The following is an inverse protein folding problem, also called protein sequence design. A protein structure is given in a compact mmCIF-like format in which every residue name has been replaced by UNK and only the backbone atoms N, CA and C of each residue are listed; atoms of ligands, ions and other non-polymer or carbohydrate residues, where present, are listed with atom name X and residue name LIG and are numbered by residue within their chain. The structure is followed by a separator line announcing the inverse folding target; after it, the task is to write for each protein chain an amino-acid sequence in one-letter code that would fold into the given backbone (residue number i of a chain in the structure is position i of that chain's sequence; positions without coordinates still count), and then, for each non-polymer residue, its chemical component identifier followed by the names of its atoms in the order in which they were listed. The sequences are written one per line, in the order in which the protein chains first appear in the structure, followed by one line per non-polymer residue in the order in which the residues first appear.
data_IF_313566821667
#
_entry.id   IF_313566821667
#
_cell.length_a   1.000
_cell.length_b   1.000
_cell.length_c   1.000
_cell.angle_alpha   90.00
_cell.angle_beta   90.00
_cell.angle_gamma   90.00
#
_symmetry.space_group_name_H-M   'P 1'
#
loop_
_entity.id
_entity.type
_entity.pdbx_description
1 polymer ?
#
# COMPACT_ATOMS: atom_id res chain seq x y z
N UNK A 1 7.22 14.98 -21.15
CA UNK A 1 7.48 14.60 -22.65
C UNK A 1 7.76 13.04 -22.62
N UNK A 2 7.43 11.81 -23.09
CA UNK A 2 8.15 10.88 -23.37
C UNK A 2 8.95 10.53 -24.86
N UNK A 3 9.98 9.82 -25.13
CA UNK A 3 10.39 9.18 -26.21
C UNK A 3 10.13 7.98 -26.21
N UNK A 4 10.18 7.10 -27.49
CA UNK A 4 10.56 6.18 -27.43
C UNK A 4 11.00 5.92 -28.79
N UNK A 5 12.30 4.98 -28.92
CA UNK A 5 13.07 4.84 -30.12
C UNK A 5 13.52 3.21 -29.69
N UNK A 6 13.47 2.75 -31.35
CA UNK A 6 13.63 1.28 -31.55
C UNK A 6 15.27 1.28 -31.82
N UNK A 7 15.99 0.83 -31.41
CA UNK A 7 17.60 1.45 -31.48
C UNK A 7 17.82 -0.39 -32.00
N UNK A 8 17.16 -0.97 -32.54
CA UNK A 8 17.27 -2.03 -33.27
C UNK A 8 15.95 -2.79 -33.69
N UNK A 9 15.43 -4.27 -34.50
CA UNK A 9 14.29 -4.91 -34.57
C UNK A 9 14.41 -5.32 -32.59
N UNK A 10 15.34 -5.79 -31.85
CA UNK A 10 14.97 -6.44 -30.59
C UNK A 10 15.44 -4.70 -29.58
N UNK A 11 15.86 -4.11 -29.62
CA UNK A 11 15.90 -3.42 -28.55
C UNK A 11 15.34 -2.22 -28.42
N UNK A 12 14.60 -1.31 -27.57
CA UNK A 12 14.24 -0.29 -27.40
C UNK A 12 14.50 0.26 -26.39
N UNK A 13 14.64 1.56 -26.49
CA UNK A 13 14.89 3.28 -25.64
C UNK A 13 13.98 3.28 -25.51
N UNK A 14 13.25 3.44 -23.71
CA UNK A 14 12.61 4.40 -23.58
C UNK A 14 12.68 6.03 -22.85
N UNK A 15 12.70 6.84 -22.76
CA UNK A 15 12.85 8.02 -21.98
C UNK A 15 11.90 9.15 -21.68
N UNK A 16 11.70 9.69 -20.58
CA UNK A 16 10.54 10.35 -20.13
C UNK A 16 11.37 11.23 -19.50
N UNK A 17 10.35 12.26 -19.41
CA UNK A 17 10.83 13.81 -18.49
C UNK A 17 9.80 14.25 -17.80
N UNK A 18 9.15 15.03 -16.79
CA UNK A 18 8.78 15.23 -16.11
C UNK A 18 8.66 16.31 -15.44
N UNK A 19 8.37 18.12 -15.96
CA UNK A 19 8.53 19.15 -14.67
C UNK A 19 7.52 19.33 -14.20
N UNK A 20 7.56 19.02 -12.44
CA UNK A 20 5.88 19.59 -11.87
C UNK A 20 6.90 21.06 -11.12
N UNK A 21 5.36 22.08 -11.37
CA UNK A 21 5.32 22.92 -10.26
C UNK A 21 3.99 23.50 -9.41
N UNK A 22 4.59 23.65 -8.26
CA UNK A 22 3.10 23.54 -7.48
C UNK A 22 3.22 24.81 -6.38
N UNK A 23 2.04 25.56 -6.64
CA UNK A 23 1.92 26.90 -5.22
C UNK A 23 0.71 26.62 -4.63
N UNK A 24 0.54 26.11 -2.98
CA UNK A 24 -0.01 25.63 -1.98
C UNK A 24 -0.63 26.93 -1.09
N UNK A 25 -1.72 27.25 -1.24
CA UNK A 25 -1.72 28.30 -0.20
C UNK A 25 -2.75 27.96 1.05
N UNK A 26 -2.55 28.30 2.14
CA UNK A 26 -2.73 27.58 3.34
C UNK A 26 -3.64 28.30 4.41
N UNK A 27 -4.71 27.93 5.22
CA UNK A 27 -4.95 29.13 6.07
C UNK A 27 -5.85 27.93 6.98
N UNK A 28 -5.09 28.06 8.71
CA UNK A 28 -5.68 27.69 9.78
C UNK A 28 -6.01 28.43 10.71
N UNK A 29 -7.51 28.21 11.88
CA UNK A 29 -7.78 29.26 12.16
C UNK A 29 -8.19 27.97 13.41
N UNK A 30 -7.85 27.87 14.53
CA UNK A 30 -8.20 27.03 16.06
C UNK A 30 -8.74 27.74 17.32
N UNK A 31 -10.13 27.36 17.69
CA UNK A 31 -10.57 27.79 18.50
C UNK A 31 -10.61 26.86 19.52
N UNK A 32 -10.54 27.77 20.55
CA UNK A 32 -10.77 26.57 21.98
C UNK A 32 -12.70 26.13 22.16
N UNK A 33 -12.93 24.95 22.92
CA UNK A 33 -14.43 25.26 23.28
C UNK A 33 -14.41 25.16 24.76
N UNK A 34 -15.32 26.06 24.98
CA UNK A 34 -15.72 26.20 26.44
C UNK A 34 -16.92 26.32 26.67
N UNK A 35 -17.06 25.32 27.92
CA UNK A 35 -18.83 24.58 28.20
C UNK A 35 -19.67 24.62 26.78
N UNK A 36 -18.80 22.87 25.76
CA UNK A 36 -19.14 22.47 25.14
C UNK A 36 -19.83 23.80 23.59
N UNK A 37 -19.18 24.82 23.95
CA UNK A 37 -19.29 25.90 22.56
C UNK A 37 -17.85 26.58 22.17
N UNK A 38 -17.97 26.99 20.90
CA UNK A 38 -16.61 27.27 20.39
C UNK A 38 -16.72 28.77 20.31
N UNK A 39 -15.45 28.95 21.16
CA UNK A 39 -14.87 30.64 20.94
C UNK A 39 -14.83 31.37 19.89
N UNK A 40 -15.66 32.26 19.72
CA UNK A 40 -15.66 32.83 18.37
C UNK A 40 -14.65 33.76 18.14
N UNK A 41 -13.49 33.98 18.29
CA UNK A 41 -11.83 34.24 18.21
C UNK A 41 -11.52 33.22 18.22
N UNK A 42 -10.25 33.17 17.45
CA UNK A 42 -9.08 32.51 17.31
C UNK A 42 -8.04 32.54 18.90
N UNK A 43 -7.60 31.13 19.10
CA UNK A 43 -7.69 31.28 20.64
C UNK A 43 -6.06 30.32 20.51
N UNK A 44 -5.89 29.65 19.70
CA UNK A 44 -4.86 28.80 19.88
C UNK A 44 -3.76 29.21 18.50
N UNK A 45 -4.21 28.91 17.09
CA UNK A 45 -3.57 29.87 16.28
C UNK A 45 -4.28 30.28 14.89
N UNK A 46 -4.41 31.24 14.22
CA UNK A 46 -4.39 32.25 13.50
C UNK A 46 -3.18 31.82 12.25
N UNK A 47 -3.41 31.19 11.25
CA UNK A 47 -1.92 31.46 10.40
C UNK A 47 -2.54 31.36 8.70
N UNK A 48 -1.65 32.11 8.36
CA UNK A 48 -1.53 31.87 6.45
C UNK A 48 -0.85 31.73 5.63
N UNK A 49 -0.64 30.72 4.88
CA UNK A 49 1.48 30.65 4.80
C UNK A 49 0.98 30.30 3.27
N UNK A 50 1.99 30.78 2.42
CA UNK A 50 1.99 29.76 1.19
C UNK A 50 2.91 28.82 0.93
N UNK A 51 3.47 27.83 0.34
CA UNK A 51 4.32 26.49 -0.01
C UNK A 51 4.52 26.88 -1.73
N UNK A 52 5.44 26.92 -2.33
CA UNK A 52 5.96 26.65 -3.99
C UNK A 52 7.21 25.28 -3.72
N UNK A 53 6.83 24.17 -4.59
CA UNK A 53 7.32 23.27 -4.76
C UNK A 53 7.90 22.85 -6.35
N UNK A 54 8.71 22.61 -6.74
CA UNK A 54 8.80 22.00 -7.79
C UNK A 54 9.95 20.95 -8.30
N UNK A 55 10.28 20.26 -9.10
CA UNK A 55 10.30 18.62 -9.02
C UNK A 55 10.53 18.52 -10.87
N UNK A 56 11.83 18.10 -10.77
CA UNK A 56 12.12 16.98 -12.37
C UNK A 56 12.04 15.75 -12.33
N UNK A 57 11.25 14.95 -12.78
CA UNK A 57 11.37 13.31 -12.25
C UNK A 57 12.22 12.99 -13.77
N UNK A 58 12.31 11.87 -14.09
CA UNK A 58 12.88 11.36 -15.15
C UNK A 58 12.78 10.08 -14.64
N UNK A 59 12.78 9.27 -15.94
CA UNK A 59 12.69 7.77 -16.35
C UNK A 59 13.61 7.26 -17.77
N UNK A 60 13.66 6.22 -17.75
CA UNK A 60 14.82 5.22 -18.46
C UNK A 60 14.75 4.23 -18.61
N UNK A 61 14.35 3.48 -19.95
CA UNK A 61 14.09 2.12 -19.86
C UNK A 61 14.63 1.67 -20.85
N UNK A 62 15.68 0.66 -20.55
CA UNK A 62 15.95 -0.25 -22.02
C UNK A 62 15.56 -1.64 -22.23
N UNK A 63 14.96 -1.82 -22.87
CA UNK A 63 13.94 -3.27 -22.54
C UNK A 63 14.80 -3.86 -24.58
N UNK A 64 14.84 -5.50 -23.98
CA UNK A 64 14.93 -6.45 -24.78
C UNK A 64 13.91 -7.15 -25.46
N UNK A 65 13.58 -7.77 -26.77
CA UNK A 65 12.70 -8.90 -26.79
C UNK A 65 13.82 -10.05 -27.32
N UNK A 66 13.25 -10.89 -26.84
CA UNK A 66 13.74 -12.07 -26.71
C UNK A 66 12.65 -13.11 -27.63
N UNK A 67 13.08 -14.18 -27.89
CA UNK A 67 12.33 -15.63 -28.28
C UNK A 67 11.43 -16.04 -27.22
N UNK A 68 11.74 -15.76 -25.88
CA UNK A 68 10.85 -16.08 -24.89
C UNK A 68 9.88 -14.81 -24.09
N UNK A 69 10.52 -13.86 -24.54
CA UNK A 69 9.94 -12.41 -23.82
C UNK A 69 10.39 -11.59 -24.30
N UNK A 70 10.46 -10.58 -23.05
CA UNK A 70 10.88 -9.36 -23.05
C UNK A 70 11.44 -9.11 -22.04
N UNK A 71 12.68 -8.27 -21.88
CA UNK A 71 13.49 -8.66 -20.56
C UNK A 71 14.04 -6.82 -20.53
N UNK A 72 13.82 -6.02 -19.57
CA UNK A 72 13.92 -4.63 -19.11
C UNK A 72 14.93 -4.35 -18.33
N UNK A 73 15.52 -3.41 -17.99
CA UNK A 73 15.72 -2.10 -17.12
C UNK A 73 15.28 -0.78 -17.07
N UNK A 74 14.71 -0.95 -15.90
CA UNK A 74 14.42 1.07 -15.92
C UNK A 74 15.04 1.42 -14.59
N UNK A 75 15.27 2.81 -15.03
CA UNK A 75 15.44 3.77 -13.58
C UNK A 75 14.71 4.70 -13.21
N UNK A 76 13.55 5.22 -12.35
CA UNK A 76 13.06 6.12 -12.56
C UNK A 76 13.20 6.98 -11.02
N UNK A 77 12.94 8.44 -11.41
CA UNK A 77 12.67 9.21 -10.05
C UNK A 77 11.15 9.84 -9.68
N UNK A 78 10.92 9.55 -8.64
CA UNK A 78 9.46 10.05 -8.19
C UNK A 78 9.41 11.01 -7.14
N UNK A 79 8.24 11.66 -6.81
CA UNK A 79 8.14 12.21 -5.95
C UNK A 79 6.74 12.86 -5.03
N UNK A 80 6.84 12.62 -3.88
CA UNK A 80 5.25 13.51 -3.25
C UNK A 80 5.64 14.32 -2.78
N UNK A 81 4.99 15.92 -3.16
CA UNK A 81 4.86 17.08 -3.20
C UNK A 81 4.59 17.63 -0.91
N UNK A 82 5.62 18.37 -1.09
CA UNK A 82 5.41 19.22 0.32
C UNK A 82 4.49 19.97 0.84
N UNK A 83 4.16 20.07 1.81
CA UNK A 83 2.68 21.15 1.78
C UNK A 83 2.58 21.26 3.52
N UNK A 84 1.15 21.56 4.24
CA UNK A 84 0.58 21.54 5.38
C UNK A 84 -0.13 20.66 6.39
N UNK A 85 0.19 20.63 7.77
CA UNK A 85 -0.93 19.48 7.96
C UNK A 85 -1.75 20.26 8.75
N UNK A 86 -2.92 20.33 8.36
CA UNK A 86 -3.93 20.43 8.82
C UNK A 86 -4.77 19.89 10.24
N UNK A 87 -4.24 18.88 10.72
CA UNK A 87 -4.28 18.60 12.33
C UNK A 87 -3.56 19.63 13.22
N UNK A 88 -2.12 20.11 12.47
CA UNK A 88 -1.61 21.14 13.71
C UNK A 88 -2.19 22.25 14.37
N UNK A 89 -1.79 21.99 15.75
CA UNK A 89 -2.04 23.03 16.57
C UNK A 89 -1.19 23.86 17.42
N UNK A 90 -0.03 24.00 16.82
CA UNK A 90 1.45 24.92 16.51
C UNK A 90 1.76 25.29 15.70
N UNK A 91 2.64 26.30 15.88
CA UNK A 91 3.58 26.46 13.97
C UNK A 91 4.02 25.52 13.07
N UNK A 92 4.59 24.58 14.48
CA UNK A 92 6.03 23.94 14.12
C UNK A 92 5.05 22.67 13.33
N UNK A 93 3.76 22.21 13.97
CA UNK A 93 2.98 20.94 13.78
C UNK A 93 1.88 21.34 12.35
N UNK A 94 1.76 22.72 12.47
CA UNK A 94 1.57 22.69 11.28
C UNK A 94 2.52 23.09 9.64
N UNK A 95 3.93 23.23 9.77
CA UNK A 95 4.63 23.10 9.27
C UNK A 95 4.66 24.09 8.35
N UNK A 96 5.20 24.54 7.43
CA UNK A 96 5.48 23.66 5.93
C UNK A 96 6.44 22.12 6.45
N UNK A 97 6.21 20.55 5.77
CA UNK A 97 7.10 20.19 5.41
C UNK A 97 7.39 19.91 3.71
N UNK A 98 8.66 19.53 3.38
CA UNK A 98 9.43 19.42 2.22
C UNK A 98 8.45 18.59 1.57
N UNK A 99 8.87 18.11 0.61
CA UNK A 99 8.38 16.77 -0.25
C UNK A 99 9.53 15.84 -0.39
N UNK A 100 8.85 14.65 -0.31
CA UNK A 100 9.39 13.36 -0.40
C UNK A 100 9.93 13.31 -1.52
N UNK A 101 11.03 12.16 -2.03
CA UNK A 101 11.50 11.34 -3.51
C UNK A 101 11.71 10.17 -3.50
N UNK A 102 11.77 9.57 -4.20
CA UNK A 102 12.01 8.57 -4.73
C UNK A 102 12.90 8.47 -5.47
N UNK A 103 14.15 7.12 -5.72
CA UNK A 103 15.02 6.66 -6.79
C UNK A 103 14.35 5.29 -6.93
N UNK A 104 14.10 4.96 -8.32
CA UNK A 104 13.82 3.30 -8.29
C UNK A 104 14.18 2.88 -9.50
N UNK A 105 15.10 1.91 -9.23
CA UNK A 105 15.47 0.46 -10.06
C UNK A 105 15.07 -0.84 -10.21
N UNK A 106 14.60 -1.26 -11.59
CA UNK A 106 13.88 -2.12 -11.64
C UNK A 106 14.27 -3.04 -12.66
N UNK A 107 14.40 -4.35 -12.55
CA UNK A 107 14.85 -5.52 -13.77
C UNK A 107 13.77 -6.22 -13.88
N UNK A 108 13.08 -6.30 -15.22
CA UNK A 108 11.94 -7.47 -15.13
C UNK A 108 12.01 -7.89 -16.22
N UNK A 109 10.99 -9.25 -16.50
CA UNK A 109 11.22 -10.52 -17.29
C UNK A 109 9.25 -10.36 -17.78
N UNK A 110 8.92 -10.52 -18.98
CA UNK A 110 7.60 -10.13 -19.07
C UNK A 110 7.62 -11.81 -20.20
N UNK A 111 7.22 -12.87 -19.81
CA UNK A 111 7.11 -13.98 -20.60
C UNK A 111 5.86 -14.72 -21.22
N UNK A 112 6.07 -15.19 -22.22
CA UNK A 112 4.99 -15.83 -23.27
C UNK A 112 5.45 -17.13 -23.32
N UNK A 113 4.83 -18.32 -22.35
CA UNK A 113 5.89 -19.96 -23.10
C UNK A 113 4.95 -21.03 -23.35
N UNK A 114 5.23 -21.58 -24.13
CA UNK A 114 5.02 -23.02 -24.36
C UNK A 114 3.29 -22.57 -25.30
N UNK A 115 3.16 -21.97 -26.34
CA UNK A 115 2.04 -21.51 -26.80
C UNK A 115 0.94 -20.72 -26.13
N UNK A 116 1.63 -19.81 -25.04
CA UNK A 116 0.88 -18.87 -24.26
C UNK A 116 -0.24 -20.06 -23.20
N UNK A 117 0.52 -21.07 -23.33
CA UNK A 117 -0.18 -21.69 -21.84
C UNK A 117 0.83 -21.03 -20.37
N UNK A 118 2.01 -20.36 -20.73
CA UNK A 118 2.52 -20.28 -19.37
C UNK A 118 3.07 -18.72 -19.79
N UNK A 119 2.59 -17.88 -18.71
CA UNK A 119 2.68 -16.41 -18.78
C UNK A 119 3.63 -16.31 -17.05
N UNK A 120 4.66 -15.44 -17.45
CA UNK A 120 5.47 -15.37 -16.16
C UNK A 120 6.28 -14.13 -16.30
N UNK A 121 5.70 -13.48 -15.19
CA UNK A 121 6.33 -12.51 -15.03
C UNK A 121 7.38 -12.17 -14.08
N UNK A 122 8.26 -11.43 -14.16
CA UNK A 122 9.29 -11.58 -12.72
C UNK A 122 10.06 -10.39 -12.97
N UNK A 123 9.76 -9.37 -11.97
CA UNK A 123 10.55 -8.28 -11.58
C UNK A 123 11.55 -7.98 -9.84
N UNK A 124 12.33 -7.52 -10.07
CA UNK A 124 13.27 -7.04 -8.97
C UNK A 124 13.25 -6.01 -9.18
N UNK A 125 13.41 -5.06 -7.92
CA UNK A 125 13.66 -3.76 -7.62
C UNK A 125 14.10 -3.06 -6.49
N UNK A 126 14.53 -2.15 -6.65
CA UNK A 126 14.96 -1.20 -5.26
C UNK A 126 14.36 0.05 -5.33
N UNK A 127 13.81 0.73 -4.01
CA UNK A 127 13.11 1.92 -4.07
C UNK A 127 14.03 2.93 -2.94
N UNK A 128 14.79 3.92 -3.05
CA UNK A 128 15.39 4.68 -2.03
C UNK A 128 14.66 6.13 -1.40
N UNK A 129 14.03 5.99 -0.76
CA UNK A 129 13.49 7.15 -0.19
C UNK A 129 14.37 8.55 0.36
N UNK A 130 14.15 9.59 -0.04
CA UNK A 130 15.06 10.69 0.46
C UNK A 130 13.48 11.43 1.24
N UNK A 131 14.00 12.09 2.58
CA UNK A 131 13.03 13.14 2.94
C UNK A 131 11.58 12.50 3.21
N UNK A 132 11.39 10.92 3.31
CA UNK A 132 10.04 10.53 3.82
C UNK A 132 9.21 11.22 4.56
N UNK A 133 7.58 11.60 4.48
CA UNK A 133 7.12 12.27 5.30
C UNK A 133 6.24 11.10 5.62
N UNK A 134 6.65 11.44 6.77
CA UNK A 134 5.88 10.88 8.26
C UNK A 134 5.23 11.42 9.22
N UNK A 135 4.01 10.84 9.58
CA UNK A 135 2.59 10.95 10.37
C UNK A 135 2.89 11.04 11.59
N UNK A 136 3.45 11.47 12.32
CA UNK A 136 4.06 11.38 14.41
C UNK A 136 3.10 12.74 15.14
N UNK A 137 2.42 11.19 15.73
CA UNK A 137 1.00 11.44 16.93
C UNK A 137 2.19 11.15 17.90
N UNK A 138 2.02 12.57 19.08
CA UNK A 138 2.60 12.36 20.45
C UNK A 138 1.63 12.39 21.20
N UNK A 139 1.59 11.50 22.68
CA UNK A 139 0.64 11.74 23.61
C UNK A 139 0.74 13.24 24.06
N UNK A 140 -0.32 13.60 24.70
CA UNK A 140 -0.41 14.93 25.45
C UNK A 140 0.08 15.18 26.51
N UNK A 141 0.39 16.11 26.74
CA UNK A 141 1.13 16.79 27.93
C UNK A 141 2.54 16.56 28.04
N UNK A 142 3.45 16.27 27.13
CA UNK A 142 4.31 16.08 26.83
C UNK A 142 5.29 16.75 26.11
N UNK A 143 6.77 17.51 25.64
CA UNK A 143 7.48 17.63 25.02
C UNK A 143 8.48 16.88 24.13
N UNK A 144 7.84 17.00 22.84
CA UNK A 144 8.67 16.81 21.98
C UNK A 144 10.14 17.64 20.97
N UNK A 145 11.32 17.13 20.70
CA UNK A 145 11.67 17.97 19.82
C UNK A 145 11.66 17.44 18.28
N UNK A 146 11.04 18.82 17.69
CA UNK A 146 11.44 18.93 16.24
C UNK A 146 11.66 19.94 15.88
N UNK A 147 12.71 19.04 14.93
CA UNK A 147 13.73 20.07 14.22
C UNK A 147 14.74 21.24 15.50
N UNK A 148 14.88 20.33 16.35
CA UNK A 148 15.85 21.21 17.37
C UNK A 148 14.91 21.62 18.50
N UNK A 149 13.98 21.87 17.81
CA UNK A 149 12.83 22.96 18.53
C UNK A 149 11.81 22.20 19.96
N UNK A 150 12.26 22.00 20.85
CA UNK A 150 11.00 21.75 21.90
C UNK A 150 9.66 22.16 21.85
N UNK A 151 8.83 21.30 21.17
CA UNK A 151 7.12 21.67 21.09
C UNK A 151 6.43 20.57 22.22
N UNK A 152 6.05 22.03 22.82
CA UNK A 152 4.99 21.42 23.77
C UNK A 152 3.04 21.05 23.24
N UNK A 153 2.71 19.79 23.77
CA UNK A 153 1.17 19.52 23.51
C UNK A 153 0.76 19.23 24.38
N UNK A 154 -0.22 19.80 24.23
CA UNK A 154 -1.67 20.28 25.39
C UNK A 154 -1.88 18.48 25.69
N UNK A 155 -2.80 18.11 24.40
CA UNK A 155 -3.69 16.86 24.80
C UNK A 155 -3.18 15.90 23.15
N UNK A 156 -3.05 16.04 22.23
CA UNK A 156 -2.05 15.23 21.11
C UNK A 156 -1.63 16.68 20.57
N UNK A 157 -0.16 15.72 20.09
CA UNK A 157 0.03 16.20 18.49
C UNK A 157 0.01 15.67 17.79
N UNK A 158 -0.63 16.19 16.19
CA UNK A 158 -0.24 15.49 15.15
C UNK A 158 0.92 15.96 14.23
N UNK A 159 2.04 15.56 13.84
CA UNK A 159 3.24 16.52 13.07
C UNK A 159 3.11 15.87 11.65
N UNK A 160 3.32 15.99 10.31
CA UNK A 160 3.83 15.57 9.09
C UNK A 160 5.24 16.16 8.77
N UNK A 161 6.40 15.57 8.90
CA UNK A 161 7.82 15.34 8.86
C UNK A 161 8.62 15.07 7.93
N UNK A 162 9.00 15.47 7.50
CA UNK A 162 10.73 14.68 6.69
C UNK A 162 11.36 14.04 7.46
N UNK A 163 11.13 12.98 7.91
CA UNK A 163 11.56 12.16 8.76
C UNK A 163 13.00 11.32 8.73
N UNK A 164 12.87 10.43 7.45
CA UNK A 164 13.69 9.29 7.13
C UNK A 164 14.12 9.37 5.96
N UNK A 165 15.14 8.78 5.43
CA UNK A 165 15.86 7.39 4.59
C UNK A 165 14.98 6.36 4.52
N UNK A 166 14.58 5.79 3.62
CA UNK A 166 13.84 4.03 3.91
C UNK A 166 14.04 3.71 2.44
N UNK A 167 14.80 2.73 2.69
CA UNK A 167 15.15 1.58 1.33
C UNK A 167 14.12 0.28 1.31
N UNK A 168 13.35 0.21 -0.12
CA UNK A 168 12.49 -0.71 -0.11
C UNK A 168 13.42 -1.76 -1.26
N UNK A 169 13.81 -3.08 -0.89
CA UNK A 169 14.44 -4.01 -1.89
C UNK A 169 12.98 -4.95 -2.29
N UNK A 170 12.76 -5.75 -3.09
CA UNK A 170 11.87 -6.21 -3.45
C UNK A 170 11.97 -7.53 -4.63
N UNK A 171 11.38 -8.48 -4.76
CA UNK A 171 10.73 -9.12 -5.84
C UNK A 171 10.31 -9.69 -5.73
N UNK A 172 9.58 -9.71 -6.91
CA UNK A 172 7.51 -10.04 -7.36
C UNK A 172 7.39 -11.22 -8.78
N UNK A 173 6.56 -12.08 -8.51
CA UNK A 173 6.48 -12.92 -9.04
C UNK A 173 5.16 -12.80 -9.60
N UNK A 174 4.33 -13.26 -11.08
CA UNK A 174 3.18 -13.17 -11.34
C UNK A 174 3.56 -13.88 -12.75
N UNK A 175 2.05 -15.19 -12.04
CA UNK A 175 1.92 -16.43 -13.46
C UNK A 175 0.64 -16.43 -13.42
N UNK A 176 0.46 -16.97 -15.06
CA UNK A 176 -1.16 -17.57 -15.54
C UNK A 176 0.06 -19.07 -16.24
N UNK A 177 -0.87 -20.15 -15.30
CA UNK A 177 -0.50 -21.68 -16.04
C UNK A 177 -1.91 -22.11 -16.57
N UNK A 178 -2.17 -22.46 -17.66
CA UNK A 178 -2.69 -23.24 -18.41
C UNK A 178 -2.59 -24.78 -18.25
N UNK A 179 -3.07 -25.28 -17.47
CA UNK A 179 -2.80 -26.80 -17.11
C UNK A 179 -3.16 -27.66 -17.91
N UNK A 180 -4.54 -27.10 -18.35
CA UNK A 180 -5.08 -27.99 -19.60
C UNK A 180 -5.90 -27.31 -19.64
N UNK A 181 -7.00 -27.50 -20.93
CA UNK A 181 -8.42 -26.73 -21.76
C UNK A 181 -9.00 -25.98 -20.43
N UNK A 182 -9.26 -27.27 -19.29
CA UNK A 182 -10.63 -26.33 -18.30
C UNK A 182 -10.28 -26.51 -16.82
N UNK A 183 -8.53 -26.18 -16.27
CA UNK A 183 -8.04 -25.91 -15.59
C UNK A 183 -6.63 -24.86 -15.51
N UNK A 184 -6.98 -23.59 -15.24
CA UNK A 184 -5.85 -22.81 -14.75
C UNK A 184 -5.60 -22.44 -13.87
N UNK A 185 -4.51 -21.83 -13.46
CA UNK A 185 -3.76 -21.54 -11.78
C UNK A 185 -3.46 -20.09 -12.42
N UNK A 186 -3.47 -19.03 -11.34
CA UNK A 186 -3.16 -17.60 -11.37
C UNK A 186 -1.95 -17.34 -10.11
N UNK A 187 -0.75 -17.02 -10.02
CA UNK A 187 0.03 -17.04 -8.96
C UNK A 187 0.22 -15.59 -8.90
N UNK A 188 0.75 -14.54 -7.79
CA UNK A 188 1.46 -13.32 -7.33
C UNK A 188 1.89 -13.58 -6.14
N UNK A 189 3.31 -13.32 -6.14
CA UNK A 189 4.60 -13.34 -4.64
C UNK A 189 4.90 -12.43 -5.20
N UNK A 190 4.84 -11.74 -3.94
CA UNK A 190 6.05 -10.71 -3.55
C UNK A 190 6.77 -10.67 -2.32
N UNK A 191 7.50 -10.47 -2.41
CA UNK A 191 9.20 -10.36 -0.94
C UNK A 191 9.15 -9.03 -0.87
N UNK A 192 9.62 -8.33 0.36
CA UNK A 192 10.02 -7.01 0.36
C UNK A 192 11.31 -7.35 1.63
N UNK A 193 12.09 -6.50 1.43
CA UNK A 193 13.12 -6.21 2.68
C UNK A 193 12.96 -5.01 2.70
N UNK A 194 12.57 -4.51 3.80
CA UNK A 194 12.13 -3.05 3.95
C UNK A 194 12.55 -2.30 5.24
N UNK A 195 13.40 -0.96 5.65
CA UNK A 195 13.82 -0.48 6.82
C UNK A 195 14.02 0.88 6.84
N UNK A 196 14.01 1.59 8.19
CA UNK A 196 14.57 3.09 7.56
C UNK A 196 15.98 2.80 7.63
N UNK A 197 16.93 3.57 6.95
CA UNK A 197 17.94 3.69 7.10
C UNK A 197 18.36 4.93 7.81
N UNK A 198 17.77 6.01 8.21
CA UNK A 198 17.15 7.13 8.99
C UNK A 198 15.86 7.38 9.29
N UNK A 199 15.91 7.73 10.89
CA UNK A 199 14.73 7.97 11.17
C UNK A 199 14.55 8.75 12.34
N UNK A 200 14.65 10.27 12.61
CA UNK A 200 14.70 11.25 13.34
C UNK A 200 13.41 11.64 14.22
N UNK A 201 13.34 10.87 15.43
CA UNK A 201 12.00 11.00 16.25
C UNK A 201 12.82 11.50 18.13
N UNK A 202 11.87 12.89 18.09
CA UNK A 202 12.62 13.39 19.18
C UNK A 202 13.95 13.82 19.46
N UNK A 203 14.32 14.03 18.42
CA UNK A 203 16.18 13.92 18.13
C UNK A 203 16.89 13.33 18.77
N UNK A 204 16.55 11.96 18.00
CA UNK A 204 17.16 10.93 18.31
C UNK A 204 17.09 9.85 17.08
N UNK A 205 18.17 9.52 16.33
CA UNK A 205 17.71 8.32 15.46
C UNK A 205 17.24 6.82 15.81
N UNK A 206 16.11 6.84 15.33
CA UNK A 206 15.24 5.65 15.83
C UNK A 206 15.15 4.48 15.04
N UNK A 207 15.83 4.95 13.21
CA UNK A 207 16.30 3.75 12.54
C UNK A 207 16.04 1.94 12.81
N UNK A 208 16.54 2.10 13.37
CA UNK A 208 17.01 0.61 13.59
C UNK A 208 15.78 -0.16 14.78
N UNK A 209 14.90 0.63 15.37
CA UNK A 209 13.38 0.15 15.86
C UNK A 209 12.31 0.24 15.30
N UNK A 210 12.49 1.10 14.56
CA UNK A 210 11.04 1.88 13.52
C UNK A 210 10.94 0.52 12.46
N UNK A 211 9.76 0.70 12.53
CA UNK A 211 8.85 -0.61 11.01
C UNK A 211 8.28 0.00 10.15
N UNK A 212 8.65 0.28 8.95
CA UNK A 212 7.75 0.76 8.21
C UNK A 212 6.35 -0.06 8.05
N UNK A 213 5.26 1.10 8.15
CA UNK A 213 4.08 0.67 8.06
C UNK A 213 3.45 0.07 6.44
N UNK A 214 2.36 -1.06 6.61
CA UNK A 214 1.78 -1.99 5.88
C UNK A 214 2.60 -2.53 4.91
N UNK A 215 4.08 -3.02 5.59
CA UNK A 215 4.90 -3.59 4.53
C UNK A 215 5.33 -5.40 4.87
N UNK A 216 4.67 -5.94 4.81
CA UNK A 216 4.60 -7.30 5.37
C UNK A 216 6.16 -8.32 4.50
N UNK A 217 6.82 -8.79 5.41
CA UNK A 217 8.02 -9.20 4.51
C UNK A 217 7.47 -10.12 3.45
N UNK A 218 6.36 -10.79 3.07
CA UNK A 218 6.02 -11.73 2.13
C UNK A 218 4.40 -11.40 2.08
N UNK A 219 3.89 -11.25 0.44
CA UNK A 219 2.44 -11.60 0.42
C UNK A 219 2.31 -12.88 -0.76
N UNK A 220 1.66 -13.58 -0.80
CA UNK A 220 1.26 -14.91 -2.13
C UNK A 220 -0.33 -14.88 -1.88
N UNK A 221 -0.51 -15.32 -3.51
CA UNK A 221 -1.74 -15.97 -3.63
C UNK A 221 -1.52 -17.05 -4.91
N UNK A 222 -2.42 -17.80 -4.58
CA UNK A 222 -2.45 -19.05 -5.87
C UNK A 222 -3.89 -19.29 -6.48
N UNK A 223 -4.55 -18.84 -7.41
CA UNK A 223 -6.22 -18.77 -7.36
C UNK A 223 -5.88 -20.31 -8.61
N UNK A 224 -7.30 -20.73 -8.68
CA UNK A 224 -7.62 -22.11 -9.76
C UNK A 224 -8.80 -21.98 -9.65
N UNK A 225 -9.04 -21.99 -11.05
CA UNK A 225 -10.15 -22.41 -11.97
C UNK A 225 -10.41 -23.88 -12.55
N UNK A 226 -11.40 -24.68 -12.27
CA UNK A 226 -11.60 -25.97 -13.14
C UNK A 226 -12.76 -25.55 -13.98
N UNK A 227 -13.06 -25.12 -14.96
CA UNK A 227 -14.12 -25.78 -15.45
C UNK A 227 -14.37 -26.71 -16.68
N UNK A 228 -15.79 -27.11 -16.59
CA UNK A 228 -16.55 -28.38 -16.77
C UNK A 228 -18.12 -28.10 -17.52
N UNK A 229 -18.22 -29.19 -18.33
CA UNK A 229 -19.45 -29.38 -18.68
C UNK A 229 -20.46 -30.42 -18.07
N UNK A 230 -21.29 -30.22 -17.47
CA UNK A 230 -22.34 -31.08 -16.24
C UNK A 230 -23.70 -30.71 -16.44
N UNK A 231 -24.65 -32.13 -16.81
CA UNK A 231 -25.74 -32.07 -16.63
C UNK A 231 -26.15 -30.67 -17.50
N UNK A 232 -25.66 -30.87 -18.96
CA UNK A 232 -26.35 -29.35 -19.91
C UNK A 232 -25.85 -28.03 -19.23
N UNK A 233 -25.11 -27.87 -18.48
CA UNK A 233 -24.68 -27.03 -17.85
C UNK A 233 -23.45 -26.56 -18.00
N UNK A 234 -22.82 -25.80 -17.21
CA UNK A 234 -21.08 -25.49 -16.58
C UNK A 234 -20.97 -25.34 -15.83
N UNK A 235 -19.83 -25.96 -14.90
CA UNK A 235 -19.89 -26.48 -13.88
C UNK A 235 -18.31 -25.77 -13.37
N UNK A 236 -18.25 -25.07 -12.22
CA UNK A 236 -16.96 -24.03 -12.55
C UNK A 236 -16.58 -24.41 -10.64
N UNK A 237 -15.09 -25.29 -10.22
CA UNK A 237 -14.98 -25.24 -9.33
C UNK A 237 -13.48 -24.33 -9.31
N UNK A 238 -13.52 -23.13 -8.51
CA UNK A 238 -12.38 -22.24 -8.00
C UNK A 238 -11.91 -22.18 -6.59
N UNK A 239 -11.14 -21.99 -6.61
CA UNK A 239 -10.67 -21.62 -5.17
C UNK A 239 -9.40 -20.64 -5.62
N UNK A 240 -9.03 -19.80 -3.97
CA UNK A 240 -7.97 -19.03 -3.83
C UNK A 240 -7.55 -19.15 -2.25
N UNK A 241 -5.92 -19.62 -2.33
CA UNK A 241 -5.27 -19.52 -1.06
C UNK A 241 -4.32 -17.90 -1.08
N UNK A 242 -4.74 -17.20 -0.22
CA UNK A 242 -3.42 -16.14 0.14
C UNK A 242 -2.83 -16.68 1.81
N UNK A 243 -1.62 -15.64 1.42
CA UNK A 243 -0.86 -16.06 2.75
C UNK A 243 0.01 -14.58 2.76
N UNK A 244 -0.05 -14.03 3.92
CA UNK A 244 1.06 -12.44 4.14
C UNK A 244 1.45 -12.75 5.33
N UNK A 245 3.08 -12.15 5.23
CA UNK A 245 3.28 -12.05 6.73
C UNK A 245 2.57 -10.74 7.94
N UNK A 246 3.49 -11.00 9.00
CA UNK A 246 2.80 -9.83 9.97
C UNK A 246 3.01 -8.54 9.24
N UNK A 247 2.49 -7.41 9.66
CA UNK A 247 3.30 -6.28 9.78
C UNK A 247 2.78 -5.38 10.58
N UNK A 248 3.14 -4.13 10.69
CA UNK A 248 2.98 -2.94 11.22
C UNK A 248 2.04 -1.99 10.62
N UNK A 249 0.71 -1.25 11.04
CA UNK A 249 -0.62 -0.59 11.13
C UNK A 249 0.26 0.53 11.31
N UNK A 250 1.29 0.62 11.87
CA UNK A 250 1.71 2.17 12.40
C UNK A 250 3.41 1.91 13.15
N UNK A 251 3.92 3.02 13.46
CA UNK A 251 5.54 2.46 13.74
C UNK A 251 4.90 1.71 15.12
N UNK A 252 6.47 1.39 14.88
CA UNK A 252 6.68 -0.15 16.27
C UNK A 252 6.54 0.68 17.84
N UNK A 253 5.86 0.52 18.30
CA UNK A 253 5.28 1.15 19.50
C UNK A 253 6.93 1.25 20.88
N UNK A 254 8.18 0.76 20.46
CA UNK A 254 8.88 0.65 21.24
C UNK A 254 9.62 2.25 20.84
N UNK A 255 9.28 2.34 19.79
CA UNK A 255 9.71 3.30 19.23
C UNK A 255 9.18 5.18 20.35
N UNK A 256 7.92 4.52 20.55
CA UNK A 256 6.69 5.64 21.26
C UNK A 256 6.55 5.08 22.87
N UNK A 257 7.45 4.95 23.19
CA UNK A 257 7.54 4.41 24.78
C UNK A 257 5.90 4.36 25.44
N UNK A 258 4.90 3.87 24.49
CA UNK A 258 3.49 3.91 24.57
C UNK A 258 3.26 3.14 25.87
N UNK A 259 3.00 4.08 27.20
CA UNK A 259 2.03 3.36 28.98
C UNK A 259 1.22 2.61 28.29
N UNK A 260 0.24 2.78 27.17
CA UNK A 260 -0.76 2.28 26.97
C UNK A 260 -0.57 0.63 26.22
N UNK A 261 0.47 0.22 25.80
CA UNK A 261 0.61 -1.05 25.62
C UNK A 261 0.14 -1.43 24.44
N UNK A 262 -0.64 -0.53 23.20
CA UNK A 262 -1.52 -0.98 22.43
C UNK A 262 -0.13 -1.80 20.96
N UNK A 263 -0.63 -3.16 20.75
CA UNK A 263 0.08 -3.65 19.64
C UNK A 263 -0.79 -3.13 18.58
N UNK A 264 0.10 -2.89 17.83
CA UNK A 264 0.11 -2.17 16.30
C UNK A 264 0.02 -3.07 15.40
N UNK A 265 0.63 -4.46 15.52
CA UNK A 265 0.92 -5.78 14.71
C UNK A 265 -0.37 -5.80 13.90
N UNK A 266 -0.40 -5.96 13.32
CA UNK A 266 -1.12 -7.05 12.14
C UNK A 266 -0.81 -8.76 11.92
N UNK A 267 -0.80 -9.61 12.97
CA UNK A 267 0.01 -10.76 12.48
C UNK A 267 -0.65 -11.79 11.03
N UNK A 268 0.49 -12.80 10.47
CA UNK A 268 0.15 -13.40 9.39
C UNK A 268 -0.76 -13.96 9.09
N UNK A 269 -1.44 -13.76 8.22
CA UNK A 269 -2.98 -14.75 7.86
C UNK A 269 -2.49 -15.45 6.47
N UNK A 270 -3.37 -16.50 7.03
CA UNK A 270 -3.56 -17.65 5.42
C UNK A 270 -4.77 -17.52 5.72
N UNK A 271 -5.33 -17.56 4.14
CA UNK A 271 -6.86 -17.71 3.79
C UNK A 271 -7.10 -18.40 3.09
N UNK A 272 -8.16 -19.43 2.49
CA UNK A 272 -8.34 -19.93 1.46
C UNK A 272 -10.19 -19.62 1.01
N UNK A 273 -10.23 -19.25 0.34
CA UNK A 273 -12.04 -19.12 -0.60
C UNK A 273 -11.87 -20.38 -1.41
N UNK A 274 -13.15 -20.84 -1.23
CA UNK A 274 -13.90 -21.85 -2.21
C UNK A 274 -15.10 -21.44 -2.89
N UNK A 275 -15.32 -21.86 -4.12
CA UNK A 275 -16.62 -21.58 -4.66
C UNK A 275 -16.87 -23.00 -5.79
N UNK A 276 -18.00 -23.46 -5.72
CA UNK A 276 -18.65 -24.36 -6.91
C UNK A 276 -19.65 -23.65 -7.22
N UNK A 277 -20.09 -23.35 -8.49
CA UNK A 277 -20.65 -22.67 -9.74
C UNK A 277 -21.55 -23.38 -10.86
N UNK A 278 -22.82 -23.22 -10.57
CA UNK A 278 -23.76 -24.27 -11.96
C UNK A 278 -23.84 -23.16 -12.46
N UNK A 279 -23.93 -22.82 -14.01
CA UNK A 279 -24.60 -22.07 -14.70
C UNK A 279 -25.26 -22.78 -15.71
N UNK A 280 -26.32 -22.60 -15.85
CA UNK A 280 -27.43 -23.13 -17.02
C UNK A 280 -28.06 -22.26 -17.72
N UNK A 281 -27.91 -22.28 -19.03
CA UNK A 281 -29.24 -21.66 -20.09
C UNK A 281 -30.36 -22.14 -19.66
N UNK A 282 -31.86 -21.77 -19.86
CA UNK A 282 -32.96 -22.26 -19.41
C UNK A 282 -33.48 -22.62 -20.82
N UNK A 283 -34.74 -23.27 -20.95
CA UNK A 283 -35.32 -23.13 -22.24
C UNK A 283 -36.13 -22.18 -22.39
N UNK A 284 -36.19 -21.22 -22.11
CA UNK A 284 -37.42 -19.54 -22.23
C UNK A 284 -35.90 -19.00 -22.87
N UNK A 285 -34.54 -18.90 -23.22
CA UNK A 285 -33.34 -18.57 -23.56
C UNK A 285 -33.04 -17.36 -22.41
N UNK A 286 -33.77 -18.11 -20.78
CA UNK A 286 -32.63 -17.06 -19.89
C UNK A 286 -31.62 -17.92 -19.17
N UNK A 287 -30.66 -17.41 -18.30
CA UNK A 287 -30.07 -18.31 -17.67
C UNK A 287 -29.73 -18.26 -16.13
N UNK A 288 -29.34 -19.53 -15.63
CA UNK A 288 -29.76 -19.76 -13.89
C UNK A 288 -28.19 -20.06 -13.56
N UNK A 289 -27.85 -19.42 -12.61
CA UNK A 289 -26.47 -19.26 -11.89
C UNK A 289 -26.81 -19.67 -10.39
N UNK A 290 -26.19 -21.26 -9.87
CA UNK A 290 -26.07 -21.30 -8.90
C UNK A 290 -24.73 -21.24 -8.32
N UNK A 291 -24.20 -20.67 -7.04
CA UNK A 291 -22.86 -20.89 -6.37
C UNK A 291 -22.91 -21.08 -4.85
N UNK A 292 -22.65 -21.90 -4.51
CA UNK A 292 -22.10 -22.33 -3.35
C UNK A 292 -20.62 -21.92 -2.60
N UNK A 293 -20.17 -21.49 -1.75
CA UNK A 293 -19.21 -20.74 -1.49
C UNK A 293 -18.99 -20.59 -0.07
N UNK A 294 -17.14 -20.69 0.23
CA UNK A 294 -16.78 -20.51 1.87
C UNK A 294 -15.93 -19.60 1.41
N UNK A 295 -15.76 -18.54 2.09
CA UNK A 295 -14.25 -17.59 2.46
C UNK A 295 -13.76 -18.05 3.45
N UNK A 296 -12.40 -17.83 3.71
CA UNK A 296 -11.74 -17.82 5.20
C UNK A 296 -12.01 -18.90 5.55
N UNK A 297 -12.10 -20.27 5.01
CA UNK A 297 -12.40 -21.59 5.53
C UNK A 297 -11.48 -22.01 6.39
N UNK A 298 -10.33 -21.48 6.74
CA UNK A 298 -8.95 -22.18 7.32
C UNK A 298 -9.00 -21.77 8.97
N UNK A 299 -9.97 -20.73 9.49
CA UNK A 299 -9.69 -20.32 11.06
C UNK A 299 -10.91 -19.55 10.80
N UNK A 300 -11.31 -19.66 12.20
CA UNK A 300 -12.52 -19.40 12.74
C UNK A 300 -12.51 -17.49 13.36
N UNK A 301 -13.39 -16.74 14.12
CA UNK A 301 -13.20 -15.78 14.90
C UNK A 301 -13.07 -14.08 14.07
N UNK A 302 -12.63 -13.82 14.52
CA UNK A 302 -12.00 -12.25 13.79
C UNK A 302 -10.45 -12.08 13.75
N UNK A 303 -10.46 -11.03 12.87
CA UNK A 303 -8.72 -10.83 13.03
C UNK A 303 -8.79 -9.05 12.74
N UNK A 304 -7.71 -8.93 13.51
CA UNK A 304 -7.30 -7.33 13.23
C UNK A 304 -6.86 -6.93 11.63
N UNK A 305 -7.55 -6.35 11.18
CA UNK A 305 -7.11 -5.86 9.83
C UNK A 305 -6.31 -4.60 9.63
N UNK A 306 -6.22 -3.59 10.66
CA UNK A 306 -5.98 -1.98 10.14
C UNK A 306 -5.98 -1.84 11.68
N UNK A 307 -4.71 -1.83 12.86
CA UNK A 307 -4.74 -0.95 13.97
C UNK A 307 -5.02 0.44 13.88
N UNK A 308 -5.29 1.18 14.88
CA UNK A 308 -4.94 2.71 14.58
C UNK A 308 -4.85 2.88 16.00
N UNK A 309 -3.65 4.21 16.28
CA UNK A 309 -3.82 4.82 17.52
C UNK A 309 -3.77 6.41 17.43
N UNK A 310 -4.55 6.79 18.05
CA UNK A 310 -5.28 8.52 17.85
C UNK A 310 -4.21 9.27 19.49
N UNK A 311 -3.61 8.20 19.99
CA UNK A 311 -2.38 8.99 20.85
C UNK A 311 -3.06 8.46 22.84
N UNK A 312 -4.40 9.15 22.69
CA UNK A 312 -5.09 8.81 23.80
C UNK A 312 -5.95 7.86 23.73
N UNK A 313 -6.11 7.42 22.78
CA UNK A 313 -7.13 5.74 22.71
C UNK A 313 -6.37 4.68 21.42
N UNK A 314 -6.55 4.30 21.22
CA UNK A 314 -6.21 3.12 20.46
C UNK A 314 -7.62 2.28 19.55
N UNK A 315 -7.78 1.99 18.87
CA UNK A 315 -8.77 1.12 18.22
C UNK A 315 -8.17 0.57 17.04
N UNK A 316 -9.19 -0.70 16.35
CA UNK A 316 -8.68 -1.85 15.77
C UNK A 316 -10.01 -1.94 14.89
N UNK A 317 -9.91 -2.18 13.08
CA UNK A 317 -11.03 -2.85 12.35
C UNK A 317 -10.18 -3.93 12.48
N UNK A 318 -11.62 -4.45 12.54
CA UNK A 318 -11.46 -6.28 12.57
C UNK A 318 -12.88 -7.09 11.40
N UNK A 319 -11.99 -8.10 11.08
CA UNK A 319 -12.69 -8.50 10.17
C UNK A 319 -12.92 -10.27 10.68
N UNK A 320 -14.53 -10.78 10.19
CA UNK A 320 -14.64 -11.89 10.62
C UNK A 320 -14.28 -12.33 9.60
N UNK A 321 -13.67 -13.58 10.12
CA UNK A 321 -13.28 -14.68 9.25
C UNK A 321 -14.26 -15.35 8.65
N UNK A 322 -14.48 -16.83 8.83
CA UNK A 322 -14.76 -17.76 8.13
C UNK A 322 -16.49 -17.74 7.60
N UNK A 323 -16.96 -17.90 6.82
CA UNK A 323 -18.58 -17.34 6.34
C UNK A 323 -18.78 -18.12 5.18
N UNK A 324 -19.82 -18.72 5.15
CA UNK A 324 -20.35 -19.83 4.28
C UNK A 324 -21.76 -18.95 3.25
N UNK A 325 -22.05 -19.25 2.52
CA UNK A 325 -23.25 -18.48 1.84
C UNK A 325 -24.06 -19.48 0.50
N UNK A 326 -24.98 -19.60 -0.29
CA UNK A 326 -25.59 -19.72 -1.43
C UNK A 326 -25.99 -18.52 -1.58
N UNK A 327 -25.94 -18.50 -3.30
CA UNK A 327 -26.31 -17.45 -4.30
C UNK A 327 -26.71 -18.22 -5.54
N UNK A 328 -27.93 -17.64 -5.60
CA UNK A 328 -28.92 -18.18 -6.61
C UNK A 328 -29.16 -17.06 -7.64
N UNK A 329 -28.86 -16.93 -8.99
CA UNK A 329 -29.26 -16.05 -9.99
C UNK A 329 -30.15 -16.27 -10.95
N UNK A 330 -30.77 -15.35 -11.42
CA UNK A 330 -31.62 -15.73 -12.80
C UNK A 330 -31.87 -14.37 -13.70
N UNK A 331 -31.55 -14.79 -14.74
CA UNK A 331 -31.63 -13.71 -15.94
C UNK A 331 -32.53 -14.01 -16.72
N UNK A 332 -33.12 -13.38 -17.44
CA UNK A 332 -34.46 -13.70 -18.51
C UNK A 332 -34.73 -12.88 -19.52
#
# INVERSE_FOLDING_TARGET
ADLTYDVSDDWTLGLGVRYTDEEKDFSIQTYASVDNKVARTPTILDLSRGFKDDNLQHKVVIQRNTDFGMVYLSHSTGFRSGGFNARGTTLQSVGPYNSEEVETIELGLRSELFDNRVVLNLTAFTNDYTDKQEVIVTPGDGTIVVDGVPQTCGATCTFVRNAGEVSIDGFEIEGTFRATEALTFRTAIGFLDSGYDKFEYDGQDVAAAAQLNFAPDYTASLSWDYVTNWQGGELIFAGTFSAKDEFYGRFDPAVYNYELGADMSVEKAEKLDLSLTYNRELANGGAMSLTIFGNDILEEGAYIVRPFDAGAFAFATIQKRQHFGISLGFEF
#
